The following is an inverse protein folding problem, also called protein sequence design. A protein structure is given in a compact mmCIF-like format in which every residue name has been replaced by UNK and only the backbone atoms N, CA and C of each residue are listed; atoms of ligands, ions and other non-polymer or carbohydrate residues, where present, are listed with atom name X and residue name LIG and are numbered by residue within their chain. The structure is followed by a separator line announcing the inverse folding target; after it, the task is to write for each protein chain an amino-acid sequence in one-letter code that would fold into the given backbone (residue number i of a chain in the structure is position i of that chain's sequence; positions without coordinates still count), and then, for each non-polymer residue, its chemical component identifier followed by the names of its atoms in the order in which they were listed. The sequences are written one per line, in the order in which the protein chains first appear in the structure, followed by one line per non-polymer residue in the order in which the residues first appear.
data_IF_600738034489
#
_entry.id   IF_600738034489
#
_cell.length_a   1.000
_cell.length_b   1.000
_cell.length_c   1.000
_cell.angle_alpha   90.00
_cell.angle_beta   90.00
_cell.angle_gamma   90.00
#
_symmetry.space_group_name_H-M   'P 1'
#
loop_
_entity.id
_entity.type
_entity.pdbx_description
1 polymer ?
#
# COMPACT_ATOMS: atom_id res chain seq x y z
N UNK A 1 54.97 -28.00 0.20
CA UNK A 1 54.29 -28.91 0.24
C UNK A 1 54.62 -29.45 1.80
N UNK A 2 53.80 -29.45 2.63
CA UNK A 2 54.39 -29.29 4.35
C UNK A 2 53.07 -28.96 4.93
N UNK A 3 52.59 -28.23 4.85
CA UNK A 3 50.66 -27.98 5.58
C UNK A 3 49.49 -28.67 4.94
N UNK A 4 49.12 -29.72 5.90
CA UNK A 4 48.16 -29.84 5.91
C UNK A 4 46.64 -29.06 6.04
N UNK A 5 46.81 -28.43 6.55
CA UNK A 5 44.97 -26.99 6.35
C UNK A 5 46.08 -25.73 6.66
N UNK A 6 45.38 -25.08 6.13
CA UNK A 6 45.53 -23.32 6.25
C UNK A 6 44.53 -22.57 7.46
N UNK A 7 44.84 -22.07 8.48
CA UNK A 7 44.25 -21.45 9.41
C UNK A 7 44.25 -20.15 9.23
N UNK A 8 42.88 -19.79 8.79
CA UNK A 8 42.40 -18.26 9.04
C UNK A 8 42.16 -17.44 9.69
N UNK A 9 42.73 -16.86 10.56
CA UNK A 9 41.95 -15.60 11.83
C UNK A 9 41.20 -14.83 10.89
N UNK A 10 40.34 -14.34 11.17
CA UNK A 10 39.81 -13.12 10.67
C UNK A 10 39.22 -12.40 12.35
N UNK A 11 39.79 -11.44 12.51
CA UNK A 11 39.31 -10.40 13.83
C UNK A 11 38.32 -9.70 13.31
N UNK A 12 36.93 -10.24 14.15
CA UNK A 12 35.63 -8.78 13.78
C UNK A 12 35.80 -8.27 14.93
N UNK A 13 35.92 -7.13 14.35
CA UNK A 13 35.94 -5.55 15.06
C UNK A 13 34.62 -4.79 15.04
N UNK A 14 34.49 -3.40 15.86
CA UNK A 14 33.70 -2.50 15.63
C UNK A 14 33.68 -1.84 14.04
N UNK A 15 33.32 -2.55 12.73
CA UNK A 15 32.92 -1.62 11.88
C UNK A 15 32.53 -0.13 11.67
N UNK A 16 32.47 0.65 10.88
CA UNK A 16 31.11 1.25 10.23
C UNK A 16 29.89 0.48 9.82
N UNK A 17 28.44 0.99 10.22
CA UNK A 17 27.40 0.48 9.71
C UNK A 17 27.46 0.00 8.51
N UNK A 18 27.97 0.71 7.39
CA UNK A 18 28.22 0.95 5.99
C UNK A 18 28.91 -0.43 5.45
N UNK A 19 29.60 -1.24 6.44
CA UNK A 19 30.57 -2.88 6.70
C UNK A 19 29.30 -3.52 6.07
N UNK A 20 29.82 -4.30 5.08
CA UNK A 20 28.41 -5.37 4.49
C UNK A 20 29.50 -6.56 4.85
N UNK A 21 29.35 -7.47 6.18
CA UNK A 21 29.83 -8.85 6.46
C UNK A 21 29.30 -10.03 5.33
N UNK A 22 27.73 -9.80 4.75
CA UNK A 22 27.43 -10.80 3.55
C UNK A 22 27.85 -10.73 2.37
N UNK A 23 28.60 -9.66 1.87
CA UNK A 23 29.38 -9.76 0.63
C UNK A 23 30.43 -10.82 0.48
N UNK A 24 31.04 -10.76 2.60
CA UNK A 24 32.34 -11.66 2.30
C UNK A 24 31.95 -12.79 2.24
N UNK A 25 31.36 -12.96 3.12
CA UNK A 25 30.60 -14.55 3.49
C UNK A 25 29.84 -15.16 2.50
N UNK A 26 28.74 -14.30 1.69
CA UNK A 26 28.57 -14.76 0.35
C UNK A 26 29.85 -15.24 -0.69
N UNK A 27 30.82 -14.40 -1.00
CA UNK A 27 31.88 -14.58 -1.78
C UNK A 27 32.31 -16.02 -1.14
N UNK A 28 32.55 -16.56 0.12
CA UNK A 28 32.72 -17.33 0.86
C UNK A 28 32.15 -18.98 0.18
N UNK A 29 30.79 -18.84 0.96
CA UNK A 29 30.12 -19.57 1.43
C UNK A 29 29.00 -19.63 0.46
N UNK A 30 29.05 -18.77 -0.74
CA UNK A 30 27.84 -18.87 -2.14
C UNK A 30 25.81 -18.57 -1.43
N UNK A 31 25.25 -19.05 -2.00
CA UNK A 31 23.98 -18.31 -1.37
C UNK A 31 23.94 -16.74 -1.25
N UNK A 32 22.44 -16.88 -0.80
CA UNK A 32 21.39 -15.39 -0.29
C UNK A 32 22.10 -15.05 0.82
N UNK A 33 22.09 -13.55 1.06
CA UNK A 33 22.18 -13.28 2.80
C UNK A 33 21.52 -13.47 3.88
N UNK A 34 20.50 -14.33 3.63
CA UNK A 34 19.57 -15.69 4.26
C UNK A 34 20.08 -16.72 4.27
N UNK A 35 20.42 -17.03 3.76
CA UNK A 35 21.44 -18.51 3.35
C UNK A 35 22.89 -17.82 4.91
N UNK A 36 23.40 -16.82 4.58
CA UNK A 36 24.89 -16.43 5.25
C UNK A 36 24.07 -16.27 6.64
N UNK A 37 22.76 -15.36 6.94
CA UNK A 37 21.87 -15.49 8.12
C UNK A 37 22.19 -16.77 8.75
N UNK A 38 21.30 -17.49 8.25
CA UNK A 38 21.16 -19.14 8.87
C UNK A 38 22.20 -20.06 9.02
N UNK A 39 23.42 -19.84 7.88
CA UNK A 39 24.48 -20.56 8.23
C UNK A 39 25.05 -19.36 9.25
N UNK A 40 25.14 -18.88 9.86
CA UNK A 40 25.94 -18.20 11.09
C UNK A 40 25.49 -18.47 12.23
N UNK A 41 23.94 -18.64 12.62
CA UNK A 41 22.81 -18.59 13.51
C UNK A 41 23.20 -20.28 13.40
N UNK A 42 23.74 -20.95 12.92
CA UNK A 42 24.02 -23.00 12.78
C UNK A 42 25.07 -23.10 12.78
N UNK A 43 26.12 -22.32 13.01
CA UNK A 43 27.54 -22.06 13.07
C UNK A 43 27.95 -22.98 12.16
N UNK A 44 27.93 -22.63 10.15
CA UNK A 44 27.97 -23.39 9.26
C UNK A 44 27.82 -24.46 8.86
N UNK A 45 26.88 -24.90 9.13
CA UNK A 45 26.57 -26.43 9.04
C UNK A 45 27.05 -27.71 7.28
N UNK A 46 26.67 -26.33 6.81
CA UNK A 46 27.15 -26.73 4.84
C UNK A 46 28.44 -26.28 4.95
N UNK A 47 29.68 -26.49 4.46
CA UNK A 47 30.52 -26.15 4.27
C UNK A 47 31.53 -27.45 3.17
N UNK A 48 31.92 -26.95 2.18
CA UNK A 48 32.76 -27.21 1.50
C UNK A 48 33.66 -28.62 2.58
N UNK A 49 33.88 -30.10 1.72
CA UNK A 49 34.39 -31.17 2.18
C UNK A 49 35.88 -30.64 2.59
N UNK A 50 36.50 -30.93 4.22
CA UNK A 50 37.88 -30.47 4.61
C UNK A 50 37.66 -29.25 5.26
N UNK A 51 36.67 -28.08 4.88
CA UNK A 51 36.71 -27.32 5.66
C UNK A 51 36.20 -26.88 6.93
N UNK A 52 36.52 -25.65 7.94
CA UNK A 52 35.54 -25.89 9.11
C UNK A 52 35.97 -24.45 9.15
N UNK A 53 34.52 -23.96 9.28
CA UNK A 53 34.79 -22.07 9.84
C UNK A 53 33.56 -21.97 11.11
N UNK A 54 34.32 -20.96 12.27
CA UNK A 54 33.85 -20.91 13.40
C UNK A 54 33.84 -19.40 13.65
N UNK A 55 32.47 -19.07 14.64
CA UNK A 55 32.54 -17.47 15.07
C UNK A 55 32.24 -17.33 16.61
N UNK A 56 33.14 -16.66 17.24
CA UNK A 56 32.74 -16.64 18.43
C UNK A 56 31.49 -16.00 18.75
N UNK A 57 30.90 -15.98 19.88
CA UNK A 57 29.61 -15.47 20.68
C UNK A 57 29.66 -14.17 20.04
N UNK A 58 30.32 -13.33 20.53
CA UNK A 58 30.25 -11.98 20.23
C UNK A 58 30.57 -11.64 18.48
N UNK A 59 31.48 -12.20 17.98
CA UNK A 59 31.11 -12.17 16.80
C UNK A 59 30.28 -12.55 15.87
N UNK A 60 29.43 -14.19 16.17
CA UNK A 60 28.31 -14.09 15.55
C UNK A 60 26.90 -13.04 15.69
N UNK A 61 27.06 -12.26 16.97
CA UNK A 61 26.19 -11.50 17.40
C UNK A 61 26.02 -9.91 16.33
N UNK A 62 27.93 -9.14 16.45
CA UNK A 62 27.89 -8.31 15.82
C UNK A 62 27.97 -8.99 14.14
N UNK A 63 28.10 -10.32 13.37
CA UNK A 63 27.77 -10.56 11.86
C UNK A 63 26.43 -10.55 11.91
N UNK A 64 25.53 -10.84 12.63
CA UNK A 64 24.16 -10.93 12.24
C UNK A 64 22.93 -9.22 12.39
N UNK A 65 23.77 -8.91 13.35
CA UNK A 65 23.42 -7.37 13.32
C UNK A 65 24.06 -6.76 12.12
N UNK A 66 25.14 -6.78 12.03
CA UNK A 66 25.35 -6.19 11.04
C UNK A 66 24.53 -6.47 9.44
N UNK A 67 24.45 -7.85 9.37
CA UNK A 67 23.58 -8.70 8.46
C UNK A 67 22.20 -7.78 8.09
N UNK A 68 21.51 -8.22 9.61
CA UNK A 68 19.93 -7.37 9.79
C UNK A 68 20.03 -5.59 9.52
N UNK A 69 20.98 -4.83 9.56
CA UNK A 69 21.45 -3.56 9.59
C UNK A 69 21.83 -3.18 7.78
N UNK A 70 22.50 -4.28 7.23
CA UNK A 70 23.00 -4.37 5.83
C UNK A 70 21.21 -4.27 4.88
N UNK A 71 20.57 -3.06 5.09
CA UNK A 71 19.38 -3.05 4.36
C UNK A 71 19.79 -2.71 2.57
N UNK A 72 19.34 -3.15 1.37
CA UNK A 72 20.11 -2.44 -0.02
C UNK A 72 19.45 -1.53 0.16
N UNK A 73 19.50 0.01 0.48
CA UNK A 73 18.94 1.53 1.03
C UNK A 73 19.33 1.71 -0.44
N UNK A 74 20.51 2.04 -1.27
CA UNK A 74 21.00 2.61 -2.23
C UNK A 74 20.61 2.24 -3.64
N UNK A 75 20.20 2.54 -4.62
CA UNK A 75 19.78 2.11 -5.91
C UNK A 75 20.51 0.91 -6.48
N UNK A 76 21.94 1.44 -6.66
CA UNK A 76 22.74 0.41 -7.48
C UNK A 76 23.28 -0.75 -6.68
N UNK A 77 22.71 -0.56 -5.16
CA UNK A 77 23.24 -2.05 -4.36
C UNK A 77 21.94 -2.81 -4.59
N UNK A 78 20.72 -2.16 -4.97
CA UNK A 78 19.73 -2.85 -4.78
C UNK A 78 19.87 -3.94 -6.05
N UNK A 79 20.39 -3.20 -7.37
CA UNK A 79 20.92 -3.65 -8.95
C UNK A 79 21.38 -4.77 -8.63
N UNK A 80 22.61 -4.73 -7.90
CA UNK A 80 23.59 -5.65 -7.67
C UNK A 80 23.13 -6.41 -6.91
N UNK A 81 22.74 -6.33 -6.03
CA UNK A 81 21.91 -7.84 -5.11
C UNK A 81 21.06 -8.48 -6.04
N UNK A 82 20.09 -7.64 -6.82
CA UNK A 82 19.31 -8.79 -7.33
C UNK A 82 19.86 -9.56 -8.75
N UNK A 83 20.73 -9.18 -9.11
CA UNK A 83 21.75 -9.63 -10.26
C UNK A 83 22.39 -10.95 -9.41
N UNK A 84 23.28 -10.52 -8.33
CA UNK A 84 23.67 -11.57 -7.58
C UNK A 84 22.53 -12.61 -7.55
N UNK A 85 21.60 -12.43 -7.03
CA UNK A 85 20.41 -13.27 -6.89
C UNK A 85 19.95 -13.80 -7.85
N UNK A 86 19.84 -13.20 -8.66
CA UNK A 86 19.37 -14.41 -10.31
C UNK A 86 20.33 -15.06 -10.57
N UNK A 87 21.83 -15.36 -9.77
CA UNK A 87 22.40 -16.47 -10.75
C UNK A 87 22.08 -17.69 -9.95
N UNK A 88 21.85 -17.02 -8.83
CA UNK A 88 21.29 -18.66 -8.10
C UNK A 88 19.96 -19.12 -8.58
N UNK A 89 18.74 -18.32 -8.38
CA UNK A 89 17.64 -18.29 -8.80
C UNK A 89 17.06 -17.57 -10.12
N UNK A 90 17.26 -17.97 -11.09
CA UNK A 90 16.91 -17.19 -12.41
C UNK A 90 15.24 -16.42 -12.39
N UNK A 91 14.82 -17.15 -11.73
CA UNK A 91 12.89 -17.06 -11.67
C UNK A 91 11.97 -16.45 -10.43
N UNK A 92 13.65 -15.86 -9.43
CA UNK A 92 13.19 -14.73 -8.63
C UNK A 92 12.10 -13.57 -9.04
N UNK A 93 11.29 -13.53 -7.96
CA UNK A 93 9.93 -12.74 -7.98
C UNK A 93 10.41 -11.74 -6.81
N UNK A 94 9.29 -10.58 -7.05
CA UNK A 94 9.28 -9.45 -6.02
C UNK A 94 9.30 -9.74 -4.31
N UNK A 95 8.30 -10.88 -4.72
CA UNK A 95 8.24 -11.79 -3.14
C UNK A 95 9.41 -12.26 -2.73
N UNK A 96 10.40 -13.09 -3.80
CA UNK A 96 11.74 -13.64 -3.58
C UNK A 96 12.69 -12.67 -2.95
N UNK A 97 12.26 -11.84 -3.76
CA UNK A 97 13.59 -10.73 -3.94
C UNK A 97 13.51 -9.65 -2.36
N UNK A 98 12.24 -9.73 -1.65
CA UNK A 98 12.12 -8.58 -0.68
C UNK A 98 12.43 -9.69 0.42
N UNK A 99 12.39 -10.86 0.60
CA UNK A 99 12.14 -11.89 1.37
C UNK A 99 13.55 -11.82 1.85
N UNK A 100 14.39 -11.50 0.12
CA UNK A 100 16.23 -12.35 0.52
C UNK A 100 16.95 -11.34 1.25
N UNK A 101 16.36 -10.01 0.57
CA UNK A 101 17.14 -8.92 0.44
C UNK A 101 16.72 -7.95 1.78
N UNK A 102 15.75 -8.33 2.41
CA UNK A 102 15.06 -7.69 3.58
C UNK A 102 15.13 -6.41 3.08
N UNK A 103 14.64 -6.07 1.93
CA UNK A 103 13.93 -4.40 1.68
C UNK A 103 12.46 -4.44 1.98
N UNK A 104 12.12 -3.49 2.49
CA UNK A 104 11.09 -3.01 2.77
C UNK A 104 10.05 -2.77 0.98
N UNK A 105 8.94 -3.05 1.01
CA UNK A 105 8.34 -2.82 -0.27
C UNK A 105 7.83 -1.28 -0.66
N UNK A 106 7.23 -0.59 0.30
CA UNK A 106 8.01 0.33 0.15
C UNK A 106 8.87 1.73 -0.12
N UNK A 107 10.26 1.08 0.24
CA UNK A 107 11.33 0.81 0.32
C UNK A 107 11.22 1.22 -1.61
N UNK A 108 11.18 -0.25 -1.88
CA UNK A 108 11.26 -0.12 -3.36
C UNK A 108 10.81 0.12 -4.38
N UNK A 109 9.67 0.89 -4.09
CA UNK A 109 8.86 1.54 -4.91
C UNK A 109 8.90 3.50 -4.95
N UNK A 110 9.75 3.56 -3.76
CA UNK A 110 10.30 5.14 -3.15
C UNK A 110 10.87 6.19 -4.45
N UNK A 111 10.68 7.09 -4.49
CA UNK A 111 11.04 8.03 -5.62
C UNK A 111 10.66 7.87 -6.76
N UNK A 112 9.27 6.85 -6.81
CA UNK A 112 8.64 6.96 -8.29
C UNK A 112 9.39 5.63 -9.13
N UNK A 113 10.19 4.59 -8.67
CA UNK A 113 10.79 3.33 -8.72
C UNK A 113 9.75 2.17 -8.84
N UNK A 114 9.76 1.09 -9.75
CA UNK A 114 8.95 -0.08 -9.92
C UNK A 114 9.96 -1.42 -9.74
N UNK A 115 9.42 -2.31 -9.84
CA UNK A 115 9.85 -3.59 -9.79
C UNK A 115 10.61 -3.81 -11.23
N UNK A 116 9.73 -3.30 -12.42
CA UNK A 116 10.40 -3.87 -13.57
C UNK A 116 11.67 -2.68 -13.90
N UNK A 117 11.68 -1.34 -13.15
CA UNK A 117 12.98 -0.28 -13.32
C UNK A 117 14.26 -1.39 -12.55
N UNK A 118 14.02 -1.72 -11.64
CA UNK A 118 14.60 -2.69 -10.93
C UNK A 118 15.66 -4.34 -11.85
N UNK A 119 14.68 -5.03 -12.28
CA UNK A 119 14.58 -6.10 -13.58
C UNK A 119 15.73 -5.04 -14.83
N UNK A 120 15.13 -4.00 -15.25
CA UNK A 120 16.00 -3.61 -16.38
C UNK A 120 17.30 -3.44 -15.97
N UNK A 121 17.44 -2.48 -14.69
CA UNK A 121 18.73 -1.76 -14.45
C UNK A 121 19.52 -3.54 -14.08
N UNK A 122 19.02 -4.22 -13.51
CA UNK A 122 19.73 -5.58 -13.35
C UNK A 122 20.09 -6.35 -14.73
N UNK A 123 19.61 -6.07 -16.06
CA UNK A 123 19.47 -6.97 -16.84
C UNK A 123 18.80 -7.81 -17.17
N UNK A 124 17.60 -8.09 -16.20
CA UNK A 124 16.59 -8.80 -16.04
C UNK A 124 15.63 -8.76 -17.27
N UNK A 125 14.86 -10.22 -18.01
CA UNK A 125 14.46 -10.31 -18.88
C UNK A 125 12.87 -9.49 -18.40
N UNK A 126 12.56 -8.17 -19.09
CA UNK A 126 11.19 -7.46 -19.33
C UNK A 126 10.49 -7.75 -20.21
N UNK A 127 8.99 -7.76 -20.14
CA UNK A 127 7.92 -7.59 -21.27
C UNK A 127 8.65 -6.82 -22.44
N UNK A 128 7.61 -6.56 -23.80
CA UNK A 128 8.14 -5.27 -24.54
C UNK A 128 7.47 -4.14 -24.23
N UNK A 129 7.79 -2.71 -23.39
CA UNK A 129 7.76 -1.91 -23.53
C UNK A 129 6.26 -1.26 -24.14
N UNK A 130 5.25 -0.90 -23.78
CA UNK A 130 4.45 -0.15 -24.77
C UNK A 130 4.20 1.36 -24.86
N UNK A 131 2.80 1.99 -25.37
CA UNK A 131 2.47 3.50 -24.93
C UNK A 131 2.60 4.23 -23.38
N UNK A 132 3.03 5.04 -23.51
CA UNK A 132 2.35 5.35 -21.72
C UNK A 132 3.19 4.34 -20.74
N UNK A 133 4.02 3.15 -20.92
CA UNK A 133 4.81 2.76 -20.17
C UNK A 133 4.91 3.39 -18.81
N UNK A 134 6.09 4.12 -18.70
CA UNK A 134 6.30 4.70 -18.03
C UNK A 134 5.44 5.57 -16.55
N UNK A 135 4.27 6.40 -16.95
CA UNK A 135 3.18 6.38 -16.25
C UNK A 135 2.52 5.16 -15.31
N UNK A 136 2.68 4.28 -16.04
CA UNK A 136 1.77 2.91 -15.71
C UNK A 136 2.76 1.92 -14.60
N UNK A 137 4.28 2.21 -14.71
CA UNK A 137 4.98 1.39 -14.01
C UNK A 137 4.95 2.33 -12.46
N UNK A 138 5.05 3.39 -12.63
CA UNK A 138 4.54 4.84 -11.35
C UNK A 138 3.11 4.79 -10.89
N UNK A 139 2.73 3.68 -11.54
CA UNK A 139 1.37 3.34 -11.14
C UNK A 139 0.97 2.06 -10.27
N UNK A 140 1.76 1.42 -10.25
CA UNK A 140 2.06 0.41 -9.55
C UNK A 140 2.41 0.67 -8.44
N UNK A 141 3.32 1.45 -7.98
CA UNK A 141 3.98 1.82 -6.44
C UNK A 141 2.58 2.47 -5.67
N UNK A 142 1.75 3.05 -6.52
CA UNK A 142 0.55 3.83 -6.29
C UNK A 142 -0.64 3.03 -5.51
N UNK A 143 -0.48 1.70 -5.78
CA UNK A 143 -1.35 0.41 -5.13
C UNK A 143 -0.92 -0.44 -3.77
N UNK A 144 0.14 0.11 -3.66
CA UNK A 144 0.66 -0.56 -2.33
C UNK A 144 -0.14 -0.38 -0.63
N UNK A 145 -1.20 0.31 -0.82
CA UNK A 145 -1.48 0.63 0.43
C UNK A 145 -3.41 -0.18 -0.21
N UNK A 146 -3.01 -0.99 -1.10
CA UNK A 146 -4.36 -2.54 -1.31
C UNK A 146 -3.74 -3.47 -0.08
N UNK A 147 -4.93 -3.78 0.73
CA UNK A 147 -5.39 -4.88 1.61
C UNK A 147 -6.09 -5.44 2.07
N UNK A 148 -7.31 -5.55 1.06
CA UNK A 148 -8.27 -6.38 1.65
C UNK A 148 -8.66 -7.46 -0.16
N UNK A 149 -9.16 -8.72 1.07
CA UNK A 149 -9.13 -10.05 0.13
C UNK A 149 -9.80 -9.94 -0.92
N UNK A 150 -10.88 -9.38 -0.93
CA UNK A 150 -11.84 -9.17 -1.91
C UNK A 150 -11.28 -8.61 -2.96
N UNK A 151 -10.82 -7.16 -3.03
CA UNK A 151 -10.45 -6.64 -4.17
C UNK A 151 -8.94 -7.58 -4.45
N UNK A 152 -7.78 -7.83 -4.03
CA UNK A 152 -6.54 -8.72 -4.26
C UNK A 152 -6.99 -9.97 -5.13
N UNK A 153 -8.18 -10.50 -4.77
CA UNK A 153 -8.37 -11.92 -5.32
C UNK A 153 -9.08 -12.14 -6.95
N UNK A 154 -10.12 -10.71 -6.91
CA UNK A 154 -10.96 -10.23 -7.69
C UNK A 154 -9.61 -9.56 -8.91
N UNK A 155 -8.26 -9.17 -8.23
CA UNK A 155 -7.23 -7.98 -9.33
C UNK A 155 -6.58 -9.46 -9.82
N UNK A 156 -6.29 -10.22 -8.93
CA UNK A 156 -5.42 -11.45 -9.57
C UNK A 156 -6.21 -11.99 -10.25
N UNK A 157 -7.52 -12.28 -10.23
CA UNK A 157 -8.11 -13.03 -11.18
C UNK A 157 -8.30 -12.80 -12.88
N UNK A 158 -7.95 -11.23 -12.70
CA UNK A 158 -8.16 -10.72 -13.80
C UNK A 158 -6.85 -10.57 -14.53
N UNK A 159 -5.79 -10.21 -13.53
CA UNK A 159 -4.33 -10.11 -14.41
C UNK A 159 -4.14 -11.59 -14.86
N UNK A 160 -4.49 -12.75 -14.29
CA UNK A 160 -3.56 -14.15 -14.70
C UNK A 160 -4.54 -14.81 -15.39
N UNK A 161 -5.82 -14.36 -15.69
CA UNK A 161 -6.85 -14.61 -16.98
C UNK A 161 -5.95 -14.71 -18.03
N UNK A 162 -5.19 -13.92 -18.83
CA UNK A 162 -4.32 -13.49 -19.66
C UNK A 162 -5.43 -12.73 -20.79
N UNK A 163 -6.03 -12.65 -20.91
CA UNK A 163 -7.07 -12.16 -21.85
C UNK A 163 -8.25 -10.74 -21.14
N UNK A 164 -7.61 -9.80 -21.89
CA UNK A 164 -8.47 -8.35 -21.30
C UNK A 164 -9.99 -8.65 -20.80
N UNK A 165 -10.14 -8.18 -19.58
CA UNK A 165 -11.60 -8.23 -19.22
C UNK A 165 -13.02 -7.20 -20.48
N UNK A 166 -14.00 -7.96 -20.11
CA UNK A 166 -14.70 -7.45 -20.93
C UNK A 166 -15.94 -6.83 -20.35
N UNK A 167 -16.34 -5.45 -20.01
CA UNK A 167 -17.03 -4.77 -18.99
C UNK A 167 -18.50 -5.96 -18.99
N UNK A 168 -18.98 -5.57 -20.26
CA UNK A 168 -20.17 -6.11 -20.47
C UNK A 168 -21.07 -7.28 -19.98
N UNK A 169 -20.00 -8.21 -19.63
CA UNK A 169 -20.36 -9.29 -19.18
C UNK A 169 -19.91 -9.95 -17.49
N UNK A 170 -19.87 -8.40 -16.53
CA UNK A 170 -19.41 -8.38 -15.44
C UNK A 170 -20.53 -8.30 -14.30
N UNK A 171 -20.61 -9.16 -13.28
CA UNK A 171 -21.46 -8.26 -12.48
C UNK A 171 -21.25 -6.89 -11.66
N UNK A 172 -22.34 -6.04 -11.46
CA UNK A 172 -22.04 -4.38 -11.00
C UNK A 172 -20.69 -4.37 -9.88
N UNK A 173 -20.67 -5.33 -8.98
CA UNK A 173 -20.33 -5.11 -8.06
C UNK A 173 -18.34 -5.54 -8.44
N UNK A 174 -18.35 -6.47 -9.58
CA UNK A 174 -16.98 -6.81 -10.44
C UNK A 174 -16.69 -5.73 -11.32
N UNK A 175 -17.84 -5.25 -11.88
CA UNK A 175 -17.05 -4.33 -12.82
C UNK A 175 -16.87 -2.93 -11.85
N UNK A 176 -17.24 -3.05 -10.87
CA UNK A 176 -16.55 -1.27 -10.08
C UNK A 176 -15.81 -1.96 -9.35
N UNK A 177 -14.87 -3.08 -9.02
CA UNK A 177 -13.63 -3.38 -8.98
C UNK A 177 -12.79 -3.56 -10.07
N UNK A 178 -13.12 -3.53 -10.91
CA UNK A 178 -12.05 -3.54 -12.48
C UNK A 178 -12.10 -2.13 -12.51
N UNK A 179 -13.14 -1.32 -12.50
CA UNK A 179 -13.30 0.63 -12.35
C UNK A 179 -11.97 1.10 -11.67
N UNK A 180 -12.31 0.48 -10.37
CA UNK A 180 -10.92 0.71 -9.60
C UNK A 180 -9.63 0.74 -9.84
N UNK A 181 -9.42 -0.48 -10.34
CA UNK A 181 -7.93 -0.65 -10.52
C UNK A 181 -7.62 0.22 -11.80
N UNK A 182 -8.48 -0.10 -13.23
CA UNK A 182 -7.92 0.38 -14.01
C UNK A 182 -8.42 2.11 -13.87
N UNK A 183 -8.83 2.84 -13.32
CA UNK A 183 -8.76 4.20 -12.97
C UNK A 183 -7.57 4.68 -11.92
N UNK A 184 -7.27 4.23 -11.18
CA UNK A 184 -5.98 4.38 -10.66
C UNK A 184 -4.57 3.80 -11.21
N UNK A 185 -4.49 3.19 -12.20
CA UNK A 185 -3.63 2.75 -12.87
C UNK A 185 -3.12 4.05 -13.85
N UNK A 186 -4.84 4.11 -14.98
CA UNK A 186 -4.23 4.58 -16.18
C UNK A 186 -4.56 6.25 -15.90
N UNK A 187 -4.80 6.77 -14.97
CA UNK A 187 -5.31 8.26 -14.40
C UNK A 187 -4.24 9.15 -15.33
N UNK A 188 -2.72 8.78 -15.44
CA UNK A 188 -2.25 9.63 -16.03
C UNK A 188 -1.57 9.18 -17.61
N UNK A 189 -2.53 8.38 -18.22
CA UNK A 189 -2.72 8.16 -19.56
C UNK A 189 -3.74 7.70 -20.43
N UNK A 190 -5.08 8.54 -19.68
CA UNK A 190 -5.94 8.44 -20.38
C UNK A 190 -6.97 9.91 -20.16
N UNK A 191 -7.66 10.36 -21.15
CA UNK A 191 -8.66 12.08 -21.29
C UNK A 191 -10.08 11.02 -20.65
N UNK A 192 -10.95 12.06 -20.86
CA UNK A 192 -12.34 11.82 -20.35
C UNK A 192 -13.02 11.09 -21.56
N UNK A 193 -12.32 11.04 -22.18
CA UNK A 193 -13.06 10.50 -23.59
C UNK A 193 -13.09 9.14 -23.73
N UNK A 194 -11.99 8.31 -22.76
CA UNK A 194 -11.93 6.83 -22.80
C UNK A 194 -13.11 6.24 -22.09
N UNK A 195 -13.29 5.28 -22.64
CA UNK A 195 -14.73 4.67 -21.30
C UNK A 195 -13.29 3.42 -20.90
N UNK A 196 -14.29 2.83 -19.62
CA UNK A 196 -13.73 1.87 -18.52
C UNK A 196 -12.93 0.56 -19.56
N UNK A 197 -13.57 0.67 -20.65
CA UNK A 197 -13.10 -0.88 -21.27
C UNK A 197 -11.80 0.09 -22.08
N UNK A 198 -11.84 0.92 -22.62
CA UNK A 198 -10.77 1.36 -23.17
C UNK A 198 -9.54 1.65 -22.24
N UNK A 199 -9.94 1.63 -21.17
CA UNK A 199 -8.70 2.09 -19.65
C UNK A 199 -7.97 0.39 -19.97
N UNK A 200 -9.08 -0.28 -19.55
CA UNK A 200 -8.93 -1.76 -19.45
C UNK A 200 -8.15 -2.49 -20.55
N UNK A 201 -8.04 -2.49 -22.09
CA UNK A 201 -7.29 -2.61 -23.17
C UNK A 201 -6.34 -1.94 -23.18
N UNK A 202 -6.39 -0.69 -22.77
CA UNK A 202 -4.86 0.28 -22.33
C UNK A 202 -3.91 -0.48 -21.37
N UNK A 203 -4.51 -0.77 -20.14
CA UNK A 203 -3.68 -1.23 -19.53
C UNK A 203 -3.43 -2.71 -19.96
N UNK A 204 -4.09 -3.78 -20.57
CA UNK A 204 -3.83 -4.87 -20.81
C UNK A 204 -2.78 -5.28 -22.04
N UNK A 205 -2.54 -3.95 -23.15
CA UNK A 205 -1.53 -3.77 -23.49
C UNK A 205 -0.19 -3.90 -22.96
N UNK A 206 -0.20 -3.47 -21.95
CA UNK A 206 1.59 -3.46 -20.75
C UNK A 206 1.59 -4.98 -20.61
N UNK A 207 2.13 -5.76 -20.87
CA UNK A 207 2.43 -7.04 -20.29
C UNK A 207 3.48 -7.15 -19.17
N UNK A 208 4.29 -6.12 -19.31
CA UNK A 208 5.46 -6.20 -17.96
C UNK A 208 4.66 -5.59 -16.91
N UNK A 209 3.42 -4.31 -17.12
CA UNK A 209 3.22 -3.60 -15.91
C UNK A 209 1.88 -4.84 -15.59
N UNK A 210 1.68 -5.92 -15.95
CA UNK A 210 0.14 -6.86 -15.56
C UNK A 210 1.03 -7.54 -14.89
N UNK A 211 2.20 -8.04 -15.05
CA UNK A 211 3.16 -9.49 -14.31
C UNK A 211 3.33 -8.43 -13.08
N UNK A 212 3.62 -7.30 -13.11
CA UNK A 212 4.33 -6.37 -11.49
C UNK A 212 2.98 -6.44 -11.17
N UNK A 213 1.97 -6.02 -11.59
CA UNK A 213 0.63 -5.88 -10.29
C UNK A 213 0.45 -7.34 -9.86
N UNK A 214 0.47 -8.41 -10.18
CA UNK A 214 0.39 -9.69 -10.10
C UNK A 214 1.37 -10.09 -8.97
N UNK A 215 2.51 -10.08 -9.08
CA UNK A 215 3.56 -10.20 -8.22
C UNK A 215 3.30 -9.04 -7.24
N UNK A 216 3.03 -8.03 -7.42
CA UNK A 216 2.57 -7.05 -6.31
C UNK A 216 1.38 -7.40 -5.57
N UNK A 217 0.66 -8.17 -5.81
CA UNK A 217 -0.80 -8.03 -5.60
C UNK A 217 -0.44 -9.73 -4.50
N UNK A 218 0.36 -10.22 -4.94
CA UNK A 218 0.67 -11.41 -4.27
C UNK A 218 1.66 -11.07 -3.34
N UNK A 219 2.27 -9.91 -2.91
CA UNK A 219 2.99 -9.86 -1.86
C UNK A 219 1.87 -9.38 -0.99
N UNK A 220 1.04 -8.72 -1.14
CA UNK A 220 0.03 -7.97 -0.36
C UNK A 220 -0.61 -8.86 0.21
N UNK A 221 -1.06 -9.68 -0.83
CA UNK A 221 -2.31 -10.88 -0.09
C UNK A 221 -1.77 -11.11 1.19
N UNK A 222 -0.68 -11.48 1.40
CA UNK A 222 0.05 -12.00 2.69
C UNK A 222 0.69 -10.78 3.38
N UNK A 223 0.39 -9.67 3.13
CA UNK A 223 0.25 -8.41 4.50
C UNK A 223 -0.76 -8.44 5.14
N UNK A 224 -2.00 -8.70 4.58
CA UNK A 224 -3.54 -8.11 4.92
C UNK A 224 -3.45 -8.66 6.97
N UNK A 225 -3.79 -6.99 7.54
CA UNK A 225 -3.25 -7.58 8.69
C UNK A 225 -4.98 -7.14 9.84
N UNK A 226 -5.77 -6.79 8.93
CA UNK A 226 -7.37 -6.47 9.55
C UNK A 226 -8.44 -7.34 9.07
N UNK A 227 -9.32 -7.83 9.92
CA UNK A 227 -10.14 -8.31 9.45
C UNK A 227 -11.53 -6.93 8.91
N UNK A 228 -11.67 -6.98 7.75
CA UNK A 228 -12.86 -6.46 6.59
C UNK A 228 -13.96 -7.09 6.86
N UNK A 229 -15.22 -5.92 6.75
CA UNK A 229 -16.22 -6.12 6.53
C UNK A 229 -16.76 -5.16 5.49
N UNK A 230 -18.12 -6.04 4.36
CA UNK A 230 -18.47 -5.32 3.08
C UNK A 230 -19.46 -4.40 4.20
N UNK A 231 -19.62 -3.14 2.56
CA UNK A 231 -20.43 -2.13 2.91
C UNK A 231 -21.84 -2.90 2.74
N UNK A 232 -23.21 -3.01 3.66
CA UNK A 232 -24.29 -3.60 3.38
C UNK A 232 -25.11 -2.61 2.91
N UNK A 233 -24.89 -1.13 3.21
CA UNK A 233 -26.01 -0.18 2.77
C UNK A 233 -25.54 0.17 1.02
N UNK A 234 -24.41 -0.34 0.57
CA UNK A 234 -24.33 -0.32 -1.16
C UNK A 234 -23.86 -1.71 -1.42
N UNK A 235 -24.42 -2.53 -1.46
CA UNK A 235 -24.21 -3.67 -1.90
C UNK A 235 -22.98 -3.98 -3.34
N UNK A 236 -23.27 -3.38 -4.51
CA UNK A 236 -22.59 -2.93 -5.52
C UNK A 236 -21.58 -2.33 -4.73
N UNK A 237 -21.28 -1.57 -4.07
CA UNK A 237 -19.76 -1.00 -3.75
C UNK A 237 -18.83 -1.97 -2.67
N UNK A 238 -17.69 -2.19 -3.99
CA UNK A 238 -16.82 -3.34 -3.16
C UNK A 238 -16.02 -2.61 -2.31
N UNK A 239 -16.52 -1.96 -1.32
CA UNK A 239 -15.87 -1.67 -0.17
C UNK A 239 -15.91 -2.34 1.23
N UNK A 240 -14.67 -2.47 1.49
CA UNK A 240 -14.43 -3.09 3.00
C UNK A 240 -14.42 -1.88 3.83
N UNK A 241 -15.35 -2.67 5.37
CA UNK A 241 -14.90 -1.71 6.29
C UNK A 241 -13.64 -1.63 6.50
N UNK A 242 -13.13 -0.95 7.56
CA UNK A 242 -11.32 -1.24 7.95
C UNK A 242 -10.24 -1.14 6.55
N UNK A 243 -11.11 -1.73 5.59
CA UNK A 243 -9.85 -1.44 4.59
C UNK A 243 -9.23 0.27 3.95
N UNK A 244 -8.57 0.14 3.21
CA UNK A 244 -7.88 1.58 2.17
C UNK A 244 -8.00 2.16 1.71
N UNK A 245 -8.21 2.94 0.85
CA UNK A 245 -8.67 3.43 -0.44
C UNK A 245 -8.27 4.25 -0.60
N UNK A 246 -7.76 4.69 -2.12
CA UNK A 246 -7.68 6.71 -2.17
C UNK A 246 -8.71 6.95 -2.90
N UNK A 247 -8.87 8.32 -2.95
CA UNK A 247 -9.63 9.19 -3.79
C UNK A 247 -11.01 8.56 -4.93
N UNK A 248 -9.91 8.32 -5.73
CA UNK A 248 -10.60 8.10 -6.96
C UNK A 248 -10.87 6.34 -7.24
N UNK A 249 -10.28 6.01 -5.78
CA UNK A 249 -10.72 4.14 -5.76
C UNK A 249 -12.24 4.52 -5.06
N UNK A 250 -12.57 5.54 -4.15
CA UNK A 250 -13.76 4.83 -3.44
C UNK A 250 -14.76 6.03 -4.34
N UNK A 251 -14.77 6.63 -5.42
CA UNK A 251 -15.52 7.37 -6.10
C UNK A 251 -15.84 6.60 -7.40
N UNK A 252 -15.00 5.50 -7.80
CA UNK A 252 -14.69 4.30 -8.38
C UNK A 252 -15.89 3.35 -8.46
N UNK A 253 -15.72 2.61 -6.87
CA UNK A 253 -15.99 1.97 -6.06
C UNK A 253 -17.70 2.23 -5.67
N UNK A 254 -18.00 3.66 -5.52
CA UNK A 254 -19.35 4.05 -5.12
C UNK A 254 -19.96 4.30 -6.87
N UNK A 255 -19.24 4.20 -8.11
CA UNK A 255 -20.15 3.94 -9.29
C UNK A 255 -20.18 5.37 -9.59
N UNK A 256 -19.18 6.66 -9.30
CA UNK A 256 -19.92 7.84 -9.65
C UNK A 256 -18.73 8.04 -10.85
N UNK A 257 -18.32 7.17 -11.79
CA UNK A 257 -17.61 7.90 -13.21
C UNK A 257 -18.53 7.42 -14.30
N UNK A 258 -19.49 6.33 -13.95
CA UNK A 258 -20.90 6.02 -14.65
C UNK A 258 -20.03 4.88 -15.51
N UNK A 259 -19.37 5.11 -17.25
CA UNK A 259 -18.56 4.23 -18.17
C UNK A 259 -17.97 4.55 -18.32
N UNK A 260 -17.39 5.88 -18.19
CA UNK A 260 -15.87 6.50 -18.52
C UNK A 260 -15.00 6.24 -17.60
N UNK A 261 -13.71 6.26 -18.07
CA UNK A 261 -12.24 5.63 -16.97
C UNK A 261 -11.81 6.99 -16.21
N UNK A 262 -11.99 7.68 -16.99
CA UNK A 262 -11.56 9.32 -15.98
C UNK A 262 -12.67 9.78 -15.18
N UNK A 263 -11.84 9.14 -13.34
CA UNK A 263 -12.69 9.83 -12.52
C UNK A 263 -12.63 11.16 -11.99
N UNK A 264 -13.72 12.09 -11.87
CA UNK A 264 -13.78 13.43 -10.98
C UNK A 264 -12.41 13.30 -10.43
N UNK A 265 -11.99 14.98 -9.99
CA UNK A 265 -11.04 15.42 -9.35
C UNK A 265 -12.41 15.54 -7.81
N UNK A 266 -11.79 14.74 -6.78
CA UNK A 266 -12.04 14.97 -4.98
C UNK A 266 -11.28 15.59 -4.59
N UNK A 267 -11.31 17.17 -4.52
CA UNK A 267 -10.21 17.91 -3.68
C UNK A 267 -10.41 18.34 -2.14
N UNK A 268 -11.94 18.41 -2.00
CA UNK A 268 -12.87 19.00 -0.70
C UNK A 268 -12.28 17.82 0.54
N UNK A 269 -12.93 18.10 1.82
CA UNK A 269 -12.99 16.51 2.18
C UNK A 269 -14.37 16.35 2.36
N UNK A 270 -15.18 16.94 1.84
CA UNK A 270 -16.84 16.03 1.60
C UNK A 270 -16.74 16.35 0.07
N UNK A 271 -17.59 15.05 -0.32
CA UNK A 271 -18.36 14.71 -1.56
C UNK A 271 -19.77 14.14 -1.21
N UNK A 272 -20.49 14.89 -2.03
CA UNK A 272 -22.16 14.53 -2.07
C UNK A 272 -22.05 13.66 -3.68
N UNK A 273 -22.13 12.45 -3.00
CA UNK A 273 -22.41 11.43 -3.91
C UNK A 273 -23.75 10.81 -4.43
N UNK A 274 -24.36 12.20 -4.77
CA UNK A 274 -26.15 11.91 -4.83
C UNK A 274 -26.49 10.87 -6.07
N UNK A 275 -25.64 10.02 -7.19
CA UNK A 275 -26.49 8.55 -7.67
C UNK A 275 -26.76 7.69 -6.34
N UNK A 276 -25.90 7.68 -5.25
CA UNK A 276 -26.02 6.67 -4.71
C UNK A 276 -26.23 7.15 -3.16
N UNK A 277 -26.94 8.17 -2.77
CA UNK A 277 -27.93 9.17 -1.98
C UNK A 277 -26.95 8.53 -0.71
N UNK A 278 -25.79 9.11 -0.89
CA UNK A 278 -24.13 9.23 0.60
C UNK A 278 -23.90 10.52 0.41
N UNK A 279 -23.10 10.85 1.52
CA UNK A 279 -22.31 11.78 2.09
C UNK A 279 -20.83 11.01 2.28
N UNK A 280 -19.69 11.40 0.89
CA UNK A 280 -18.58 10.88 2.00
C UNK A 280 -17.40 12.02 2.39
N UNK A 281 -17.36 11.55 3.41
CA UNK A 281 -16.58 12.70 4.50
C UNK A 281 -14.85 11.94 4.00
N UNK A 282 -13.86 12.17 3.90
CA UNK A 282 -12.84 12.68 3.98
C UNK A 282 -11.93 13.44 5.00
N UNK A 283 -11.46 13.02 5.64
CA UNK A 283 -10.23 13.90 6.33
C UNK A 283 -9.59 13.18 6.90
N UNK A 284 -8.21 13.83 7.71
CA UNK A 284 -7.07 13.85 8.01
C UNK A 284 -6.92 14.37 9.64
N UNK A 285 -6.29 13.13 10.30
CA UNK A 285 -6.28 13.23 12.24
C UNK A 285 -5.22 14.01 12.58
N UNK A 286 -3.83 14.01 11.57
CA UNK A 286 -2.76 14.77 11.91
C UNK A 286 -2.52 16.44 10.98
N UNK A 287 -2.88 17.17 11.90
CA UNK A 287 -2.69 18.21 11.12
C UNK A 287 -1.58 19.05 11.98
N UNK A 288 -0.48 18.37 12.25
CA UNK A 288 0.84 18.77 12.93
C UNK A 288 1.97 19.30 12.13
N UNK A 289 2.30 19.07 10.90
CA UNK A 289 2.84 19.37 10.11
C UNK A 289 2.88 20.60 9.17
N UNK A 290 2.89 21.79 9.62
CA UNK A 290 3.02 23.03 8.91
C UNK A 290 2.53 24.30 9.63
N UNK A 291 3.26 25.50 10.11
CA UNK A 291 3.14 26.85 10.22
C UNK A 291 1.59 27.30 10.65
N UNK A 292 0.74 26.77 11.47
CA UNK A 292 -0.17 26.78 12.26
C UNK A 292 -0.01 26.95 13.71
N UNK A 293 -1.11 28.75 14.20
CA UNK A 293 -0.56 29.08 15.33
C UNK A 293 -1.69 28.08 16.46
N UNK A 294 -1.02 27.33 17.69
CA UNK A 294 -1.50 26.88 18.87
C UNK A 294 -2.69 27.26 19.42
N UNK A 295 -3.63 28.11 18.87
CA UNK A 295 -4.82 28.35 19.37
C UNK A 295 -6.13 27.38 18.76
N UNK A 296 -5.49 27.06 17.50
CA UNK A 296 -6.84 26.33 16.42
C UNK A 296 -6.30 24.73 16.36
N UNK A 297 -5.47 23.98 17.30
CA UNK A 297 -5.57 22.67 17.06
C UNK A 297 -6.18 21.72 18.12
N UNK A 298 -7.56 21.23 17.04
CA UNK A 298 -8.31 19.90 17.49
C UNK A 298 -9.76 19.65 16.37
N UNK A 299 -9.33 18.97 15.67
CA UNK A 299 -10.72 19.39 14.49
C UNK A 299 -11.23 17.40 13.83
N UNK A 300 -10.41 16.72 14.04
CA UNK A 300 -10.98 15.22 13.90
C UNK A 300 -10.04 14.08 14.48
N UNK A 301 -11.09 13.44 14.97
CA UNK A 301 -10.77 12.41 16.07
C UNK A 301 -11.28 10.99 16.59
N UNK A 302 -11.20 10.15 16.88
CA UNK A 302 -11.65 9.35 17.67
C UNK A 302 -12.27 9.50 18.90
N UNK A 303 -13.36 9.85 19.40
CA UNK A 303 -13.54 9.61 21.05
C UNK A 303 -13.54 8.55 21.54
N UNK A 304 -14.24 7.35 21.13
CA UNK A 304 -14.07 6.31 21.43
C UNK A 304 -13.73 4.88 19.80
N UNK A 305 -13.93 3.97 20.38
CA UNK A 305 -14.04 3.00 19.44
C UNK A 305 -15.24 3.17 18.25
N UNK A 306 -16.57 3.78 18.93
CA UNK A 306 -17.65 3.89 18.13
C UNK A 306 -18.01 5.61 17.71
N UNK A 307 -17.36 6.85 18.59
CA UNK A 307 -17.35 7.71 18.08
C UNK A 307 -16.42 8.15 17.74
N UNK A 308 -16.78 9.01 16.52
CA UNK A 308 -15.84 10.26 15.93
C UNK A 308 -16.40 11.68 15.94
N UNK A 309 -15.20 12.25 16.76
CA UNK A 309 -15.29 14.01 16.13
C UNK A 309 -14.75 14.55 15.05
N UNK A 310 -15.90 15.08 13.98
CA UNK A 310 -15.53 15.96 12.34
C UNK A 310 -15.67 16.97 12.41
N UNK A 311 -15.21 17.75 11.98
CA UNK A 311 -15.50 19.37 11.71
C UNK A 311 -15.96 19.40 10.43
N UNK A 312 -17.32 20.15 9.90
CA UNK A 312 -17.41 20.50 8.80
C UNK A 312 -16.48 21.19 8.07
N UNK A 313 -16.41 21.79 6.52
CA UNK A 313 -16.50 22.58 6.26
C UNK A 313 -17.04 24.57 6.70
N UNK A 314 -15.84 25.50 6.77
CA UNK A 314 -16.35 26.45 7.65
C UNK A 314 -17.32 27.30 7.96
N UNK A 315 -17.89 27.24 6.37
CA UNK A 315 -19.48 28.00 6.15
C UNK A 315 -20.53 27.17 6.70
N UNK A 316 -20.22 25.98 6.85
CA UNK A 316 -21.50 25.06 6.96
C UNK A 316 -22.08 25.31 8.47
N UNK A 317 -23.26 25.29 8.29
CA UNK A 317 -24.47 26.34 9.43
C UNK A 317 -25.35 24.58 9.60
N UNK A 318 -25.53 24.57 10.98
CA UNK A 318 -26.64 23.30 11.28
C UNK A 318 -27.74 23.56 10.45
N UNK A 319 -28.52 24.49 10.00
CA UNK A 319 -29.67 25.00 9.36
C UNK A 319 -29.46 25.28 7.63
N UNK A 320 -28.41 25.25 6.90
CA UNK A 320 -27.89 25.07 5.72
C UNK A 320 -28.44 24.27 5.43
N UNK A 321 -28.44 23.86 3.97
CA UNK A 321 -28.82 22.96 3.04
C UNK A 321 -27.72 21.64 3.64
N UNK A 322 -27.00 21.74 3.69
CA UNK A 322 -25.84 20.65 4.14
C UNK A 322 -25.64 20.59 5.50
N UNK A 323 -25.80 21.31 6.43
CA UNK A 323 -26.04 21.01 8.10
C UNK A 323 -27.29 19.96 8.08
N UNK A 324 -28.21 20.49 7.32
CA UNK A 324 -29.60 19.58 7.11
C UNK A 324 -29.45 17.89 6.42
N UNK A 325 -28.59 18.04 5.87
CA UNK A 325 -28.40 16.80 5.10
C UNK A 325 -27.79 16.11 6.08
N UNK A 326 -26.88 16.52 7.22
CA UNK A 326 -26.25 15.68 7.80
C UNK A 326 -27.19 15.23 8.89
N UNK A 327 -27.41 16.19 9.69
CA UNK A 327 -28.30 15.88 10.87
C UNK A 327 -29.68 15.23 10.55
N UNK A 328 -30.08 15.28 9.79
CA UNK A 328 -31.44 14.33 8.97
C UNK A 328 -30.91 13.03 7.97
N UNK A 329 -29.91 12.78 7.98
CA UNK A 329 -29.47 12.35 6.68
C UNK A 329 -30.44 10.21 6.99
N UNK A 330 -30.14 9.91 8.34
CA UNK A 330 -31.41 8.57 8.51
C UNK A 330 -32.85 8.99 8.09
N UNK A 331 -33.36 10.01 8.22
CA UNK A 331 -35.00 10.81 8.02
C UNK A 331 -35.05 10.45 6.25
N UNK A 332 -33.98 10.98 5.84
CA UNK A 332 -33.87 11.07 4.38
C UNK A 332 -33.24 9.65 3.30
N UNK A 333 -32.98 8.81 4.46
CA UNK A 333 -32.71 7.84 3.76
C UNK A 333 -31.08 7.65 3.14
N UNK A 334 -30.29 9.04 3.95
CA UNK A 334 -29.00 9.09 2.99
C UNK A 334 -27.88 8.91 3.78
N UNK A 335 -26.69 8.57 3.48
CA UNK A 335 -25.89 6.88 4.27
C UNK A 335 -24.39 8.25 4.47
N UNK A 336 -23.97 8.03 5.69
CA UNK A 336 -22.92 8.97 5.85
C UNK A 336 -21.58 8.11 6.28
N UNK A 337 -20.69 7.55 5.08
CA UNK A 337 -19.29 7.14 4.97
C UNK A 337 -18.31 8.10 5.23
N UNK A 338 -17.52 7.31 6.27
CA UNK A 338 -16.21 8.00 6.79
C UNK A 338 -14.96 7.35 6.26
N UNK A 339 -14.31 8.10 6.28
CA UNK A 339 -12.91 8.09 6.12
C UNK A 339 -11.75 8.52 6.18
N UNK A 340 -11.10 8.23 6.68
CA UNK A 340 -9.34 9.15 7.70
C UNK A 340 -8.21 8.36 6.96
N UNK A 341 -7.35 9.64 7.00
CA UNK A 341 -6.04 9.18 7.30
C UNK A 341 -5.42 9.79 8.77
N UNK A 342 -4.31 9.06 9.06
CA UNK A 342 -3.71 9.67 9.58
C UNK A 342 -2.40 10.95 9.33
N UNK A 343 -2.09 10.83 7.76
CA UNK A 343 -1.12 11.97 7.39
C UNK A 343 -1.34 12.39 6.22
N UNK A 344 -1.35 13.96 6.23
CA UNK A 344 -1.28 14.58 4.85
C UNK A 344 -0.82 14.18 3.54
N UNK A 345 -0.03 13.28 3.31
CA UNK A 345 0.99 12.86 2.72
C UNK A 345 0.70 11.25 2.24
N UNK A 346 0.08 10.61 3.27
CA UNK A 346 -0.90 9.41 2.65
C UNK A 346 -2.14 9.58 2.05
N UNK A 347 -1.78 8.73 0.81
CA UNK A 347 -2.76 8.99 -0.74
C UNK A 347 -4.20 8.00 -0.18
N UNK A 348 -4.00 7.32 0.75
CA UNK A 348 -5.04 6.45 0.96
C UNK A 348 -6.33 6.84 2.53
N UNK A 349 -7.08 6.25 2.69
CA UNK A 349 -7.57 6.52 3.89
C UNK A 349 -8.31 4.97 4.12
N UNK A 350 -8.47 5.00 5.31
CA UNK A 350 -9.06 4.00 5.93
C UNK A 350 -10.49 4.52 6.03
N UNK A 351 -11.15 3.00 5.53
CA UNK A 351 -13.24 3.49 5.41
C UNK A 351 -13.24 2.98 6.70
N UNK A 352 -14.10 3.90 7.13
CA UNK A 352 -14.73 3.73 8.98
C UNK A 352 -15.57 3.55 8.71
N UNK A 353 -16.59 3.06 8.05
CA UNK A 353 -17.85 2.76 7.45
C UNK A 353 -18.96 3.65 7.24
N UNK A 354 -20.48 3.15 7.46
CA UNK A 354 -21.78 4.38 8.06
C UNK A 354 -21.31 4.41 9.29
N UNK A 355 -21.76 5.92 9.73
CA UNK A 355 -21.86 6.48 10.70
C UNK A 355 -23.37 6.96 10.43
N UNK A 356 -23.66 7.41 11.91
CA UNK A 356 -24.52 7.89 12.30
C UNK A 356 -24.77 9.11 13.04
N UNK A 357 -25.88 10.08 13.12
CA UNK A 357 -25.64 11.68 13.65
C UNK A 357 -25.72 11.00 14.96
N UNK A 358 -25.12 11.96 15.62
CA UNK A 358 -25.46 11.91 17.27
C UNK A 358 -25.88 13.49 17.76
N UNK A 359 -24.48 14.30 17.46
CA UNK A 359 -25.07 15.89 17.73
C UNK A 359 -23.96 16.74 17.55
N UNK A 360 -24.02 18.02 17.26
CA UNK A 360 -22.97 18.58 17.19
C UNK A 360 -23.13 20.09 18.27
N UNK A 361 -21.38 20.42 18.15
CA UNK A 361 -21.45 21.58 18.58
C UNK A 361 -20.88 22.93 17.72
N UNK A 362 -21.12 24.17 18.29
CA UNK A 362 -20.45 25.22 17.03
C UNK A 362 -21.03 25.23 16.25
N UNK A 363 -21.14 26.39 15.37
CA UNK A 363 -21.00 26.35 13.87
C UNK A 363 -20.62 27.08 13.06
N UNK A 364 -20.44 27.70 11.52
CA UNK A 364 -19.60 27.84 10.86
C UNK A 364 -18.12 27.63 11.65
N UNK A 365 -17.73 26.29 12.21
CA UNK A 365 -17.66 25.06 11.59
C UNK A 365 -18.64 24.40 12.15
N UNK A 366 -19.50 23.55 11.65
CA UNK A 366 -20.00 22.64 12.80
C UNK A 366 -19.47 21.74 13.05
N UNK A 367 -19.02 21.09 14.79
CA UNK A 367 -18.08 19.87 14.78
C UNK A 367 -19.08 18.80 15.40
N UNK A 368 -19.47 17.73 14.43
CA UNK A 368 -20.30 16.74 14.55
C UNK A 368 -19.48 15.35 15.80
N UNK A 369 -20.54 15.08 16.47
CA UNK A 369 -20.37 13.61 16.59
C UNK A 369 -20.94 12.60 15.79
N UNK A 370 -20.37 12.02 15.11
CA UNK A 370 -20.79 10.40 14.72
C UNK A 370 -20.59 9.14 15.31
N UNK A 371 -21.80 8.37 15.49
CA UNK A 371 -21.33 7.15 15.63
C UNK A 371 -21.26 6.29 14.81
N UNK A 372 -20.10 5.19 14.87
CA UNK A 372 -19.83 4.24 13.46
C UNK A 372 -20.64 2.99 13.77
N UNK A 373 -21.33 2.18 13.06
CA UNK A 373 -22.23 1.10 13.44
C UNK A 373 -21.34 0.05 13.56
N UNK A 374 -19.79 0.38 12.52
CA UNK A 374 -19.35 -0.76 13.20
C UNK A 374 -17.93 -0.35 13.99
N UNK A 375 -17.46 -1.08 15.26
CA UNK A 375 -16.47 0.11 16.06
C UNK A 375 -14.85 -0.42 15.25
N UNK A 376 -14.28 0.99 15.47
CA UNK A 376 -12.76 0.81 14.97
C UNK A 376 -11.84 -0.55 15.82
N UNK A 377 -10.71 -1.09 15.05
CA UNK A 377 -10.32 -1.90 15.70
C UNK A 377 -9.42 -1.11 16.72
N UNK A 378 -8.60 -2.10 17.83
CA UNK A 378 -8.10 -1.54 18.44
C UNK A 378 -6.91 -0.44 18.71
N UNK A 379 -5.96 -1.12 17.59
CA UNK A 379 -5.41 -0.49 16.45
C UNK A 379 -5.38 0.67 16.47
N UNK A 380 -6.41 0.64 15.10
CA UNK A 380 -6.86 1.81 14.50
C UNK A 380 -7.21 2.89 15.93
N UNK A 381 -7.97 2.61 16.52
CA UNK A 381 -8.45 3.24 17.68
C UNK A 381 -7.16 4.16 18.26
N UNK A 382 -6.34 3.14 19.16
CA UNK A 382 -4.83 3.71 19.48
C UNK A 382 -4.48 4.99 18.68
N UNK A 383 -4.22 4.40 17.31
CA UNK A 383 -3.52 5.63 15.98
C UNK A 383 -4.61 6.84 15.99
N UNK A 384 -5.90 6.54 15.74
CA UNK A 384 -6.63 7.97 15.48
C UNK A 384 -7.28 8.63 16.90
N UNK A 385 -6.71 8.19 18.03
CA UNK A 385 -7.60 8.84 19.45
C UNK A 385 -5.74 9.43 20.07
N UNK A 386 -4.71 8.65 19.83
CA UNK A 386 -3.44 9.61 19.99
C UNK A 386 -3.36 10.79 19.20
N UNK A 387 -4.03 11.09 18.55
CA UNK A 387 -3.66 12.31 17.98
C UNK A 387 -4.04 13.64 18.54
N UNK A 388 -4.77 13.72 19.58
CA UNK A 388 -5.21 14.60 20.58
C UNK A 388 -4.36 14.86 21.77
N UNK A 389 -3.10 13.85 21.90
CA UNK A 389 -2.45 13.58 23.12
C UNK A 389 -1.09 14.42 23.24
#
# INVERSE_FOLDING_TARGET
KGKPYCTVLDFVGTHRKEFRFDRRYRALLGGTRRDVERAVQQQFPFLPAGCNMQLDEKSAEVVLRSLREAIPSQWKVRVAELRSLRQVRPDIDLAGFLDESGLDLDDLYANNRSWSDLLDAADAPTAVAGAHEIPLRRAVGRQLHIDDAERIAAYLSFLTSGAAPQMSGLAERTRRLLHMLVASMTDQAITKDHSVQDAVDLLWAHPQVIAELAELFGVLDGRIDHLHRPLTTHPEAPLQIHARYSRIEILAAMGLGGDQAKIASWQSGVYEAKPANAELLAFTLDKTSGAFSPTTRYRDYAISRSLIHWESQSITRADSATGLRYRNHERDGRTILLFTRERADDRAFWFLGPARYVSHTGEKPMAITWELDVALPGDLYAAFAAAVA
#
